data_IF_990321778468
#
_entry.id   IF_990321778468
#
_cell.length_a   1.000
_cell.length_b   1.000
_cell.length_c   1.000
_cell.angle_alpha   90.00
_cell.angle_beta   90.00
_cell.angle_gamma   90.00
#
_symmetry.space_group_name_H-M   'P 1'
#
loop_
_entity.id
_entity.type
_entity.pdbx_description
1 polymer ?
#
# COMPACT_ATOMS: atom_id res chain seq x y z
N UNK A 1 23.87 -3.28 -32.19
CA UNK A 1 22.99 -3.53 -30.94
C UNK A 1 22.88 -4.48 -30.37
N UNK A 2 22.76 -6.10 -31.00
CA UNK A 2 22.74 -7.30 -30.56
C UNK A 2 23.56 -7.84 -29.94
N UNK A 3 24.96 -7.19 -30.46
CA UNK A 3 25.91 -7.99 -29.73
C UNK A 3 26.70 -7.06 -27.97
N UNK A 4 26.23 -6.01 -28.27
CA UNK A 4 26.23 -5.09 -27.08
C UNK A 4 25.51 -5.75 -25.65
N UNK A 5 24.41 -5.94 -26.19
CA UNK A 5 23.68 -6.57 -25.11
C UNK A 5 23.90 -7.72 -24.92
N UNK A 6 24.65 -9.11 -25.08
CA UNK A 6 24.95 -10.19 -24.87
C UNK A 6 26.69 -10.24 -23.98
N UNK A 7 26.83 -9.25 -24.34
CA UNK A 7 28.27 -8.45 -23.76
C UNK A 7 27.94 -7.93 -21.94
N UNK A 8 26.92 -7.16 -22.36
CA UNK A 8 26.40 -6.95 -20.97
C UNK A 8 26.25 -7.80 -19.93
N UNK A 9 25.23 -8.92 -20.74
CA UNK A 9 24.68 -9.96 -20.11
C UNK A 9 25.98 -10.66 -19.55
N UNK A 10 26.91 -10.96 -20.13
CA UNK A 10 28.21 -11.75 -19.74
C UNK A 10 28.93 -11.34 -18.88
N UNK A 11 29.28 -9.86 -18.57
CA UNK A 11 29.80 -9.02 -17.28
C UNK A 11 28.99 -9.20 -16.32
N UNK A 12 27.83 -9.64 -16.00
CA UNK A 12 27.14 -9.73 -14.71
C UNK A 12 27.42 -11.28 -14.07
N UNK A 13 27.85 -12.02 -15.07
CA UNK A 13 27.93 -13.45 -14.31
C UNK A 13 29.22 -13.59 -13.76
N UNK A 14 30.16 -12.67 -13.55
CA UNK A 14 31.84 -12.89 -12.82
C UNK A 14 31.68 -11.97 -12.03
N UNK A 15 30.40 -11.12 -11.28
CA UNK A 15 30.62 -11.16 -10.01
C UNK A 15 30.19 -11.42 -9.16
N UNK A 16 30.48 -12.83 -8.58
CA UNK A 16 29.74 -13.81 -7.59
C UNK A 16 30.40 -13.58 -6.36
N UNK A 17 29.46 -13.06 -5.28
CA UNK A 17 29.55 -13.27 -4.45
C UNK A 17 28.28 -12.69 -3.15
N UNK A 18 27.64 -14.06 -3.11
CA UNK A 18 26.94 -14.23 -1.34
C UNK A 18 26.26 -12.86 -1.04
N UNK A 19 24.58 -12.77 -1.09
CA UNK A 19 23.97 -12.62 0.24
C UNK A 19 22.70 -13.58 -0.01
N UNK A 20 22.17 -14.65 1.03
CA UNK A 20 20.74 -15.05 0.21
C UNK A 20 20.17 -14.10 1.39
N UNK A 21 19.36 -13.54 0.85
CA UNK A 21 17.68 -13.11 1.34
C UNK A 21 17.14 -12.21 0.52
N UNK A 22 16.18 -13.07 -0.38
CA UNK A 22 14.87 -11.98 -0.95
C UNK A 22 14.30 -12.89 -1.99
N UNK A 23 14.49 -14.13 -2.21
CA UNK A 23 13.48 -14.77 -3.78
C UNK A 23 12.53 -14.88 -2.43
N UNK A 24 12.42 -15.37 -1.30
CA UNK A 24 11.25 -15.88 -0.39
C UNK A 24 10.10 -14.97 -0.40
N UNK A 25 10.26 -13.97 -0.91
CA UNK A 25 8.89 -12.93 -0.79
C UNK A 25 7.64 -13.34 -2.12
N UNK A 26 8.55 -13.68 -3.16
CA UNK A 26 7.67 -13.72 -4.49
C UNK A 26 6.63 -15.42 -4.42
N UNK A 27 7.50 -15.88 -3.70
CA UNK A 27 6.82 -17.18 -3.20
C UNK A 27 6.12 -17.54 -1.83
N UNK A 28 6.45 -16.57 -1.25
CA UNK A 28 5.43 -16.47 -0.18
C UNK A 28 4.02 -15.89 -0.40
N UNK A 29 4.29 -14.60 -1.61
CA UNK A 29 3.48 -13.26 -1.48
C UNK A 29 2.02 -13.81 -2.26
N UNK A 30 2.19 -15.01 -3.06
CA UNK A 30 1.57 -15.42 -4.42
C UNK A 30 0.29 -16.32 -3.61
N UNK A 31 0.88 -16.99 -2.28
CA UNK A 31 0.25 -18.15 -1.65
C UNK A 31 -1.09 -17.37 -0.70
N UNK A 32 -0.48 -15.78 -0.17
CA UNK A 32 -0.71 -15.23 0.91
C UNK A 32 -1.83 -13.65 0.35
N UNK A 33 -1.75 -14.10 -1.31
CA UNK A 33 -2.42 -12.97 -1.97
C UNK A 33 -3.69 -12.46 -1.81
N UNK A 34 -4.92 -13.00 -0.52
CA UNK A 34 -6.14 -13.01 0.16
C UNK A 34 -5.77 -11.24 0.84
N UNK A 35 -4.94 -11.17 1.34
CA UNK A 35 -4.46 -10.31 2.71
C UNK A 35 -3.63 -9.32 1.89
N UNK A 36 -3.94 -8.63 0.51
CA UNK A 36 -3.22 -7.26 0.01
C UNK A 36 -3.35 -6.13 1.25
N UNK A 37 -4.18 -5.84 1.38
CA UNK A 37 -4.40 -4.47 2.24
C UNK A 37 -4.41 -4.33 3.49
N UNK A 38 -3.93 -5.81 4.26
CA UNK A 38 -3.46 -6.04 5.66
C UNK A 38 -2.19 -6.09 5.29
N UNK A 39 -1.67 -5.25 6.99
CA UNK A 39 0.18 -4.69 7.14
C UNK A 39 0.46 -6.10 7.68
N UNK A 40 1.59 -7.21 7.40
CA UNK A 40 1.69 -7.94 8.18
C UNK A 40 2.50 -7.64 9.59
N UNK A 41 2.07 -8.53 9.94
CA UNK A 41 2.79 -8.33 12.08
C UNK A 41 4.20 -8.55 11.98
N UNK A 42 4.84 -8.61 10.68
CA UNK A 42 6.52 -8.57 10.80
C UNK A 42 7.10 -7.19 10.24
N UNK A 43 6.00 -6.59 9.82
CA UNK A 43 6.31 -5.02 8.95
C UNK A 43 6.57 -4.13 9.66
N UNK A 44 7.60 -3.46 9.90
CA UNK A 44 8.37 -2.30 10.79
C UNK A 44 7.47 -1.16 10.61
N UNK A 45 7.42 -1.20 8.93
CA UNK A 45 7.02 0.56 8.77
C UNK A 45 6.32 -0.15 7.53
N UNK A 46 4.97 1.04 7.25
CA UNK A 46 4.18 0.67 6.32
C UNK A 46 3.79 2.10 5.45
N UNK A 47 3.58 2.39 4.23
CA UNK A 47 3.57 3.33 3.31
C UNK A 47 1.87 4.50 3.91
N UNK A 48 2.85 5.08 4.46
CA UNK A 48 1.64 6.20 4.75
C UNK A 48 1.22 7.25 3.39
N UNK A 49 2.19 7.66 2.82
CA UNK A 49 1.60 8.46 1.31
C UNK A 49 2.83 8.22 0.28
N UNK A 50 2.18 8.56 -0.70
CA UNK A 50 3.26 9.05 -1.86
C UNK A 50 2.94 10.48 -2.29
N UNK A 51 4.00 11.49 -2.34
CA UNK A 51 3.91 12.34 -2.54
C UNK A 51 4.75 13.42 -3.98
N UNK A 52 4.36 14.63 -4.34
CA UNK A 52 4.69 14.77 -5.36
C UNK A 52 5.18 14.42 -6.81
N UNK A 53 4.02 13.52 -7.23
CA UNK A 53 4.22 12.30 -8.08
C UNK A 53 3.42 13.39 -9.02
N UNK A 54 4.11 14.34 -10.26
CA UNK A 54 4.56 14.95 -11.75
C UNK A 54 4.02 16.37 -10.75
N UNK A 55 4.80 16.49 -9.68
CA UNK A 55 5.04 17.48 -9.21
C UNK A 55 3.93 18.14 -8.16
N UNK A 56 2.46 17.80 -8.16
CA UNK A 56 1.38 18.09 -7.60
C UNK A 56 0.26 16.91 -6.88
N UNK A 57 0.97 15.92 -7.04
CA UNK A 57 -0.69 14.57 -6.69
C UNK A 57 0.10 14.23 -6.23
N UNK A 58 -0.34 13.37 -5.54
CA UNK A 58 0.18 12.26 -3.99
C UNK A 58 -1.28 11.34 -4.21
N UNK A 59 -0.69 9.80 -3.37
CA UNK A 59 -1.64 9.29 -3.15
C UNK A 59 -1.29 8.98 -1.32
N UNK A 60 -2.08 8.98 -0.55
CA UNK A 60 -2.13 8.93 1.02
C UNK A 60 -2.98 7.77 1.60
N UNK A 61 -2.45 6.78 1.98
CA UNK A 61 -3.05 5.38 2.94
C UNK A 61 -3.42 5.82 4.46
N UNK A 62 -4.38 6.04 4.95
CA UNK A 62 -5.28 5.45 6.09
C UNK A 62 -5.51 4.08 6.64
N UNK A 63 -4.76 4.00 7.76
CA UNK A 63 -5.08 2.30 8.46
C UNK A 63 -5.95 2.17 9.57
N UNK A 64 -7.04 1.15 9.48
CA UNK A 64 -7.95 1.26 10.80
C UNK A 64 -6.66 0.57 12.09
N UNK A 65 -7.33 0.31 13.20
CA UNK A 65 -6.46 -0.12 14.68
C UNK A 65 -6.52 -1.66 14.43
N UNK A 66 -6.96 -2.51 13.10
CA UNK A 66 -6.24 -3.88 12.82
C UNK A 66 -5.17 -3.86 11.75
N UNK A 67 -4.50 -2.34 11.56
CA UNK A 67 -3.65 -2.54 10.54
C UNK A 67 -4.48 -3.03 8.88
N UNK A 68 -5.15 -2.77 8.50
CA UNK A 68 -6.20 -2.89 7.31
C UNK A 68 -6.08 -1.45 6.70
N UNK A 69 -6.06 -1.34 5.01
CA UNK A 69 -5.71 0.12 4.73
C UNK A 69 -7.89 0.59 4.94
N UNK A 70 -7.99 1.28 5.72
CA UNK A 70 -9.45 1.80 5.49
C UNK A 70 -9.24 3.06 4.06
N UNK A 71 -8.57 3.07 4.36
CA UNK A 71 -8.67 4.40 2.87
C UNK A 71 -7.50 4.16 1.98
N UNK A 72 -7.70 4.89 0.71
CA UNK A 72 -6.65 5.42 -0.18
C UNK A 72 -7.63 6.43 -0.71
N UNK A 73 -6.54 7.33 -0.59
CA UNK A 73 -6.81 9.37 -1.29
C UNK A 73 -6.12 9.60 -2.13
N UNK A 74 -6.46 9.91 -3.83
CA UNK A 74 -5.76 10.11 -4.48
C UNK A 74 -6.08 11.79 -4.36
N UNK A 75 -4.83 13.37 -4.07
CA UNK A 75 -5.09 14.50 -3.74
C UNK A 75 -3.95 14.77 -4.67
N UNK A 76 -4.73 15.99 -5.02
CA UNK A 76 -3.68 17.52 -5.49
C UNK A 76 -3.25 18.44 -4.64
N UNK A 77 -2.19 19.23 -4.79
CA UNK A 77 -1.72 20.13 -3.89
C UNK A 77 -2.17 21.18 -5.28
N UNK A 78 -2.62 22.32 -5.50
CA UNK A 78 -2.42 23.33 -6.03
C UNK A 78 -1.09 24.20 -5.57
N UNK A 79 -0.44 24.19 -6.93
CA UNK A 79 0.87 24.62 -6.63
C UNK A 79 0.93 26.16 -6.41
N UNK A 80 -0.33 26.94 -6.71
CA UNK A 80 -0.32 28.55 -6.11
C UNK A 80 -0.87 28.73 -4.73
N UNK A 81 -1.76 28.38 -4.17
CA UNK A 81 -2.52 28.03 -2.55
C UNK A 81 -1.51 27.64 -2.14
N UNK A 82 -1.25 26.57 -2.36
CA UNK A 82 -0.93 25.21 -1.52
C UNK A 82 -1.94 24.24 -0.86
N UNK A 83 -3.44 24.46 -1.43
CA UNK A 83 -4.53 23.94 -1.34
C UNK A 83 -4.29 22.44 -1.38
N UNK A 84 -5.13 22.01 -0.48
CA UNK A 84 -5.04 20.63 -0.59
C UNK A 84 -6.33 20.22 -1.47
N UNK A 85 -6.64 19.08 -2.28
CA UNK A 85 -7.90 18.31 -2.39
C UNK A 85 -8.10 16.98 -2.56
N UNK A 86 -9.16 16.02 -2.84
CA UNK A 86 -9.21 14.85 -2.92
C UNK A 86 -10.38 14.75 -4.15
N UNK A 87 -9.77 14.53 -5.47
CA UNK A 87 -10.62 13.84 -6.58
C UNK A 87 -10.94 12.58 -6.68
N UNK A 88 -10.91 12.07 -5.39
CA UNK A 88 -10.94 10.40 -5.77
C UNK A 88 -10.61 9.78 -4.22
N UNK A 89 -11.14 8.99 -3.56
CA UNK A 89 -11.11 8.01 -2.63
C UNK A 89 -11.21 6.61 -2.81
N UNK A 90 -11.07 5.84 -2.20
CA UNK A 90 -11.42 4.37 -1.94
C UNK A 90 -11.54 4.02 -0.69
N UNK A 91 -12.40 3.70 0.07
CA UNK A 91 -13.00 3.09 1.26
C UNK A 91 -12.66 1.35 1.18
N UNK A 92 -12.15 0.54 2.16
CA UNK A 92 -12.31 -0.64 1.97
C UNK A 92 -12.81 -1.08 3.17
N UNK A 93 -13.73 -2.88 3.40
CA UNK A 93 -14.42 -3.37 4.00
C UNK A 93 -13.84 -5.06 4.26
N UNK A 94 -13.62 -5.08 5.24
CA UNK A 94 -13.31 -6.19 5.80
C UNK A 94 -14.03 -7.18 6.65
N UNK A 95 -13.63 -8.54 6.46
CA UNK A 95 -14.37 -9.92 7.24
C UNK A 95 -13.74 -9.91 8.47
N UNK A 96 -14.04 -10.28 9.23
CA UNK A 96 -13.11 -11.15 10.73
C UNK A 96 -12.15 -11.36 10.69
N UNK A 97 -11.90 -12.16 9.07
CA UNK A 97 -10.60 -12.87 8.71
C UNK A 97 -8.98 -11.62 8.23
N UNK A 98 -9.59 -10.26 8.33
CA UNK A 98 -8.58 -9.09 7.56
C UNK A 98 -8.65 -9.40 6.64
N UNK A 99 -9.80 -10.10 5.58
CA UNK A 99 -9.91 -10.14 4.06
C UNK A 99 -10.56 -8.89 3.49
N UNK A 100 -10.13 -8.58 2.73
CA UNK A 100 -11.09 -7.27 2.17
C UNK A 100 -12.54 -7.72 0.84
N UNK A 101 -13.66 -7.76 1.67
CA UNK A 101 -14.49 -8.05 1.49
C UNK A 101 -15.40 -7.30 -0.03
N UNK A 102 -15.28 -5.67 0.10
CA UNK A 102 -15.58 -4.81 -0.49
C UNK A 102 -14.57 -3.57 -0.06
N UNK A 103 -14.58 -2.76 -1.59
CA UNK A 103 -13.83 -2.07 -1.80
C UNK A 103 -14.44 -0.81 -2.98
N UNK A 104 -15.10 0.44 -2.05
CA UNK A 104 -15.75 1.79 -2.95
C UNK A 104 -15.23 2.97 -3.24
N UNK A 105 -15.00 2.76 -3.86
CA UNK A 105 -14.68 4.28 -4.94
C UNK A 105 -15.84 5.38 -5.04
N UNK A 106 -14.72 6.40 -4.68
CA UNK A 106 -15.72 7.80 -4.64
C UNK A 106 -14.96 8.77 -5.76
N UNK A 107 -15.63 9.27 -6.66
CA UNK A 107 -15.44 10.03 -7.33
C UNK A 107 -16.26 11.58 -7.92
N UNK A 108 -15.64 12.29 -8.31
CA UNK A 108 -15.82 13.35 -8.75
C UNK A 108 -17.26 13.27 -9.84
N UNK A 109 -18.59 13.73 -9.84
CA UNK A 109 -19.06 13.51 -10.83
C UNK A 109 -20.07 15.18 -11.32
N UNK A 110 -20.52 15.29 -12.33
CA UNK A 110 -21.00 16.25 -12.95
C UNK A 110 -22.33 16.20 -12.40
N UNK A 111 -22.73 17.62 -11.71
CA UNK A 111 -23.90 17.73 -10.86
C UNK A 111 -24.12 17.50 -9.56
N UNK A 112 -22.94 17.39 -8.91
CA UNK A 112 -22.72 16.93 -7.44
C UNK A 112 -21.95 17.74 -7.11
N UNK A 113 -22.17 18.08 -5.59
CA UNK A 113 -21.02 18.99 -5.08
C UNK A 113 -19.68 17.96 -4.23
N UNK A 114 -20.08 17.23 -4.01
CA UNK A 114 -19.79 16.41 -3.60
C UNK A 114 -19.18 14.83 -4.25
N UNK A 115 -18.41 14.11 -3.66
CA UNK A 115 -17.87 12.41 -4.43
C UNK A 115 -18.94 11.84 -4.14
N UNK A 116 -19.38 11.34 -5.74
CA UNK A 116 -20.28 10.09 -5.35
C UNK A 116 -19.86 8.84 -5.65
N UNK A 117 -20.14 7.62 -5.06
CA UNK A 117 -19.80 6.58 -5.77
C UNK A 117 -19.93 6.66 -6.70
N UNK A 118 -18.75 6.20 -7.65
CA UNK A 118 -18.44 5.95 -9.09
C UNK A 118 -18.43 4.64 -9.38
N UNK A 119 -17.47 3.47 -8.19
CA UNK A 119 -17.33 1.64 -8.79
C UNK A 119 -17.21 1.27 -7.23
N UNK A 120 -18.28 -0.10 -7.26
CA UNK A 120 -18.23 -1.12 -5.97
C UNK A 120 -17.22 -2.37 -6.68
N UNK A 121 -16.02 -2.63 -5.98
CA UNK A 121 -15.43 -4.08 -5.67
C UNK A 121 -15.82 -5.03 -5.27
N UNK A 122 -16.32 -6.27 -5.04
CA UNK A 122 -16.97 -7.11 -3.90
C UNK A 122 -15.52 -8.82 -4.28
N UNK A 123 -15.13 -9.07 -3.22
CA UNK A 123 -14.51 -9.98 -3.34
C UNK A 123 -14.73 -11.21 -2.83
N UNK A 124 -15.25 -12.30 -2.92
CA UNK A 124 -15.67 -13.63 -2.86
C UNK A 124 -14.64 -14.65 -1.91
N UNK A 125 -14.07 -15.59 -1.03
CA UNK A 125 -13.46 -16.36 -0.43
C UNK A 125 -14.12 -17.50 -0.24
N UNK A 126 -13.41 -18.77 -0.48
CA UNK A 126 -13.75 -19.99 -0.25
C UNK A 126 -13.37 -20.33 1.23
N UNK A 127 -13.93 -21.80 2.11
CA UNK A 127 -13.24 -22.18 3.38
C UNK A 127 -11.86 -21.92 3.82
N UNK A 128 -10.56 -21.55 2.47
CA UNK A 128 -9.43 -21.64 2.57
C UNK A 128 -8.84 -20.24 2.71
N UNK A 129 -9.95 -19.83 2.89
CA UNK A 129 -9.34 -17.85 2.28
C UNK A 129 -8.82 -17.50 0.84
N UNK A 130 -9.03 -18.15 -0.55
CA UNK A 130 -8.91 -18.21 -1.22
C UNK A 130 -9.96 -17.27 -1.78
N UNK A 131 -9.71 -16.27 -2.68
CA UNK A 131 -10.37 -14.92 -3.64
C UNK A 131 -11.15 -16.00 -4.90
N UNK A 132 -12.21 -16.55 -4.90
CA UNK A 132 -12.79 -17.05 -6.05
C UNK A 132 -13.78 -16.43 -6.94
N UNK A 133 -14.00 -15.20 -6.42
CA UNK A 133 -14.65 -14.47 -7.31
C UNK A 133 -14.75 -12.77 -6.91
N UNK A 134 -14.30 -12.36 -7.95
CA UNK A 134 -14.76 -10.97 -7.76
C UNK A 134 -15.68 -10.13 -9.10
N UNK A 135 -16.41 -9.07 -8.41
CA UNK A 135 -17.13 -8.82 -8.91
C UNK A 135 -17.21 -6.69 -8.87
N UNK A 136 -17.26 -6.69 -10.29
CA UNK A 136 -17.46 -4.87 -10.31
C UNK A 136 -18.57 -4.44 -10.61
N UNK A 137 -19.16 -3.44 -9.61
CA UNK A 137 -19.95 -2.44 -9.83
C UNK A 137 -19.83 -1.02 -10.51
N UNK A 138 -20.56 -0.96 -11.88
CA UNK A 138 -20.17 0.69 -12.05
C UNK A 138 -21.20 0.73 -12.77
N UNK A 139 -21.00 2.47 -12.82
CA UNK A 139 -22.48 3.16 -13.45
C UNK A 139 -22.37 3.25 -14.93
N UNK A 140 -22.87 2.59 -15.44
CA UNK A 140 -23.29 2.73 -17.14
C UNK A 140 -23.92 3.90 -17.65
N UNK A 141 -24.78 4.68 -17.05
CA UNK A 141 -25.65 5.62 -17.20
C UNK A 141 -25.02 6.71 -17.94
N UNK A 142 -25.50 7.28 -19.04
CA UNK A 142 -24.86 8.00 -19.51
C UNK A 142 -25.57 9.72 -19.14
N UNK A 143 -26.89 9.14 -18.44
CA UNK A 143 -27.28 10.88 -17.35
C UNK A 143 -26.52 10.58 -16.55
N UNK A 144 -25.70 11.90 -16.08
CA UNK A 144 -25.01 12.16 -14.82
C UNK A 144 -25.63 12.62 -14.07
N UNK A 145 -27.30 12.41 -13.54
CA UNK A 145 -27.39 12.41 -12.46
C UNK A 145 -28.49 10.93 -11.87
N UNK A 146 -28.27 9.86 -12.69
CA UNK A 146 -28.65 8.61 -12.39
C UNK A 146 -26.74 7.98 -11.14
N UNK A 147 -26.99 7.96 -10.53
CA UNK A 147 -25.96 7.26 -9.32
C UNK A 147 -25.87 5.56 -9.67
N UNK A 148 -27.03 5.15 -9.67
CA UNK A 148 -27.61 3.27 -10.15
C UNK A 148 -26.00 2.69 -10.61
N UNK A 149 -25.41 1.51 -9.63
CA UNK A 149 -24.74 0.73 -10.09
C UNK A 149 -25.25 -0.36 -10.43
N UNK A 150 -24.68 -1.27 -11.51
CA UNK A 150 -24.91 -2.11 -12.21
C UNK A 150 -23.67 -3.36 -12.01
N UNK A 151 -23.97 -5.07 -11.93
CA UNK A 151 -23.04 -5.89 -12.25
C UNK A 151 -22.00 -5.46 -13.44
N UNK A 152 -21.15 -4.77 -13.97
CA UNK A 152 -20.84 -5.21 -15.39
C UNK A 152 -19.40 -5.67 -15.80
N UNK A 153 -18.57 -6.17 -15.00
CA UNK A 153 -17.81 -7.35 -14.68
C UNK A 153 -17.69 -8.26 -13.65
N UNK A 154 -17.38 -9.39 -14.06
CA UNK A 154 -16.95 -10.52 -13.15
C UNK A 154 -15.98 -11.58 -13.15
N UNK A 155 -15.02 -12.00 -12.55
CA UNK A 155 -14.16 -12.79 -12.61
C UNK A 155 -14.09 -13.95 -11.79
N UNK A 156 -13.80 -15.11 -12.42
CA UNK A 156 -13.93 -16.75 -11.74
C UNK A 156 -12.72 -17.11 -11.48
N UNK A 157 -12.10 -17.36 -10.29
CA UNK A 157 -10.67 -17.57 -10.12
C UNK A 157 -10.64 -19.55 -9.68
N UNK A 158 -9.63 -20.04 -10.79
CA UNK A 158 -9.33 -21.24 -10.05
C UNK A 158 -7.80 -21.80 -9.77
N UNK A 159 -7.56 -22.56 -9.16
CA UNK A 159 -6.56 -22.96 -8.13
C UNK A 159 -5.61 -24.48 -8.50
N UNK A 160 -4.67 -24.19 -8.59
CA UNK A 160 -3.96 -25.16 -8.50
C UNK A 160 -4.11 -26.76 -7.36
N UNK A 161 -3.88 -27.78 -7.61
CA UNK A 161 -4.08 -28.82 -6.04
C UNK A 161 -3.37 -28.50 -5.15
N UNK A 162 -2.00 -27.68 -5.43
CA UNK A 162 -0.86 -26.74 -3.87
C UNK A 162 -1.71 -25.54 -3.83
N UNK A 163 -2.57 -25.23 -4.39
CA UNK A 163 -3.30 -23.88 -3.34
C UNK A 163 -2.75 -22.42 -4.53
N UNK A 164 -2.18 -22.64 -5.72
CA UNK A 164 -1.63 -21.40 -6.23
C UNK A 164 -2.67 -21.07 -7.15
N UNK A 165 -2.90 -19.80 -7.22
CA UNK A 165 -3.98 -19.81 -8.51
C UNK A 165 -3.45 -19.49 -9.85
N UNK A 166 -4.26 -20.50 -10.91
CA UNK A 166 -4.01 -20.86 -12.10
C UNK A 166 -4.91 -20.59 -13.16
N UNK A 167 -5.72 -19.50 -12.71
CA UNK A 167 -6.39 -19.51 -14.10
C UNK A 167 -7.89 -18.30 -13.19
N UNK A 168 -8.22 -17.97 -14.33
CA UNK A 168 -9.44 -17.07 -14.23
C UNK A 168 -10.14 -16.53 -15.65
N UNK A 169 -11.44 -16.60 -15.27
CA UNK A 169 -12.44 -16.59 -16.64
C UNK A 169 -13.16 -15.04 -16.25
N UNK A 170 -13.11 -14.41 -17.16
CA UNK A 170 -13.48 -12.73 -16.90
C UNK A 170 -14.86 -12.77 -18.50
N UNK A 171 -15.78 -12.13 -17.47
CA UNK A 171 -16.97 -11.97 -18.10
C UNK A 171 -17.39 -10.05 -18.02
N UNK A 172 -17.48 -9.74 -18.98
CA UNK A 172 -18.45 -8.67 -19.46
C UNK A 172 -19.87 -8.45 -19.36
N UNK A 173 -20.82 -7.43 -18.81
CA UNK A 173 -22.17 -7.12 -19.13
C UNK A 173 -22.17 -6.36 -20.22
N UNK A 174 -23.02 -6.86 -21.39
CA UNK A 174 -23.22 -6.06 -22.33
C UNK A 174 -24.19 -5.01 -21.92
N UNK A 175 -23.91 -3.35 -22.48
CA UNK A 175 -24.85 -2.99 -21.96
C UNK A 175 -26.10 -2.36 -22.45
N UNK A 176 -26.29 -3.23 -23.76
CA UNK A 176 -27.51 -2.71 -24.69
C UNK A 176 -28.21 -3.41 -23.90
N UNK A 177 -27.67 -5.14 -24.18
CA UNK A 177 -28.21 -6.06 -24.38
C UNK A 177 -28.75 -6.21 -22.99
N UNK A 178 -28.29 -6.03 -21.68
CA UNK A 178 -27.92 -6.78 -20.12
C UNK A 178 -27.77 -8.25 -20.57
N UNK A 179 -26.92 -8.58 -21.36
CA UNK A 179 -26.59 -10.24 -21.17
C UNK A 179 -24.93 -10.26 -20.77
N UNK A 180 -24.45 -11.08 -20.22
CA UNK A 180 -23.21 -11.38 -19.77
C UNK A 180 -22.28 -12.77 -21.00
N UNK A 181 -21.45 -11.77 -21.23
CA UNK A 181 -20.69 -12.69 -22.50
C UNK A 181 -18.94 -13.03 -21.64
N UNK A 182 -18.23 -14.31 -21.99
CA UNK A 182 -16.86 -14.29 -21.99
C UNK A 182 -16.40 -13.68 -22.75
N UNK A 183 -15.57 -12.73 -21.86
CA UNK A 183 -14.44 -11.84 -22.37
C UNK A 183 -12.83 -12.24 -23.03
N UNK A 184 -12.60 -12.81 -21.76
CA UNK A 184 -11.42 -13.54 -22.00
C UNK A 184 -10.68 -14.45 -21.00
N UNK A 185 -10.14 -15.24 -21.26
CA UNK A 185 -9.44 -16.58 -20.00
C UNK A 185 -7.57 -16.12 -19.95
N UNK A 186 -7.55 -15.80 -18.22
CA UNK A 186 -6.33 -15.95 -18.18
C UNK A 186 -5.29 -16.91 -17.46
N UNK A 187 -4.40 -16.94 -17.93
CA UNK A 187 -3.97 -18.52 -16.83
C UNK A 187 -2.40 -17.86 -16.62
N UNK A 188 -2.33 -18.72 -15.53
CA UNK A 188 -0.76 -17.88 -14.59
C UNK A 188 -0.08 -19.68 -15.08
N UNK A 189 1.31 -19.52 -14.50
CA UNK A 189 2.23 -20.29 -14.83
C UNK A 189 3.58 -20.44 -14.15
N UNK A 190 3.66 -21.32 -13.38
CA UNK A 190 4.82 -21.44 -12.17
C UNK A 190 5.87 -21.65 -12.38
N UNK A 191 7.12 -21.49 -12.20
CA UNK A 191 8.45 -22.14 -12.77
C UNK A 191 8.80 -23.66 -11.42
N UNK A 192 9.47 -24.08 -11.59
CA UNK A 192 9.71 -25.52 -11.12
C UNK A 192 9.98 -24.81 -9.45
N UNK A 193 10.98 -23.30 -9.37
CA UNK A 193 10.51 -22.94 -7.86
C UNK A 193 9.37 -22.27 -7.42
N UNK A 194 8.51 -22.17 -7.99
CA UNK A 194 7.24 -21.83 -7.73
C UNK A 194 6.70 -20.66 -7.68
N UNK A 195 8.32 -19.89 -8.29
CA UNK A 195 7.84 -18.62 -8.99
C UNK A 195 6.75 -18.28 -9.62
N UNK A 196 6.00 -17.65 -10.21
CA UNK A 196 4.60 -17.01 -11.45
C UNK A 196 5.96 -16.17 -12.23
N UNK A 197 6.30 -17.12 -13.10
CA UNK A 197 6.92 -16.09 -14.45
C UNK A 197 6.22 -16.02 -15.37
N UNK A 198 5.00 -16.42 -16.07
CA UNK A 198 4.24 -16.30 -17.39
C UNK A 198 2.65 -16.50 -16.75
N UNK A 199 2.05 -14.98 -17.36
CA UNK A 199 0.77 -14.98 -17.75
C UNK A 199 -0.17 -14.81 -19.05
N UNK A 200 -0.61 -15.61 -19.62
CA UNK A 200 -1.66 -15.40 -20.75
C UNK A 200 -3.17 -15.19 -21.05
N UNK A 201 -3.06 -14.30 -21.67
CA UNK A 201 -4.81 -14.77 -21.72
C UNK A 201 -5.46 -14.48 -23.47
N UNK A 202 -6.10 -15.18 -23.49
CA UNK A 202 -7.26 -15.56 -25.07
C UNK A 202 -8.72 -15.29 -24.52
N UNK A 203 -8.51 -14.57 -25.95
CA UNK A 203 -10.28 -13.96 -26.01
C UNK A 203 -11.12 -15.51 -25.73
N UNK A 204 -12.72 -15.19 -25.44
CA UNK A 204 -13.47 -16.25 -25.82
C UNK A 204 -13.57 -17.41 -27.09
N UNK A 205 -13.18 -16.81 -28.07
CA UNK A 205 -12.28 -17.28 -29.51
C UNK A 205 -11.58 -18.46 -29.21
N UNK A 206 -10.54 -18.56 -28.36
CA UNK A 206 -9.51 -18.72 -28.25
C UNK A 206 -8.31 -18.32 -28.69
N UNK A 207 -8.49 -16.85 -29.67
CA UNK A 207 -7.38 -16.31 -30.05
C UNK A 207 -6.41 -15.61 -29.84
N UNK A 208 -5.35 -15.63 -29.20
CA UNK A 208 -4.51 -14.71 -28.59
C UNK A 208 -4.84 -13.34 -28.23
N UNK A 209 -5.24 -13.06 -26.73
CA UNK A 209 -5.22 -11.89 -26.51
C UNK A 209 -4.33 -10.89 -25.92
N UNK A 210 -3.34 -11.07 -24.82
CA UNK A 210 -2.34 -10.93 -24.49
C UNK A 210 -1.26 -12.10 -23.66
N UNK A 211 0.42 -11.67 -23.42
CA UNK A 211 0.82 -12.89 -22.63
C UNK A 211 2.07 -11.86 -22.03
N UNK A 212 2.02 -12.26 -20.84
CA UNK A 212 3.84 -12.07 -19.99
C UNK A 212 4.34 -12.70 -19.74
N UNK A 213 5.97 -12.76 -19.65
CA UNK A 213 6.99 -13.33 -19.14
C UNK A 213 7.61 -12.52 -18.55
N UNK A 214 7.88 -12.97 -17.58
CA UNK A 214 9.08 -12.54 -16.58
C UNK A 214 10.84 -13.69 -16.53
N UNK A 215 11.47 -12.64 -16.44
CA UNK A 215 13.04 -13.64 -16.88
C UNK A 215 13.46 -13.52 -15.25
N UNK A 216 14.00 -14.48 -14.65
CA UNK A 216 15.25 -14.15 -13.43
C UNK A 216 16.04 -14.57 -13.63
N UNK A 217 17.24 -14.02 -12.75
CA UNK A 217 18.49 -14.42 -12.54
C UNK A 217 18.52 -15.98 -12.49
N UNK A 218 20.19 -16.24 -12.57
CA UNK A 218 20.22 -17.95 -12.53
C UNK A 218 19.52 -18.60 -11.00
N UNK A 219 19.78 -17.73 -9.83
CA UNK A 219 19.45 -18.20 -8.53
C UNK A 219 17.67 -17.81 -8.22
N UNK A 220 17.53 -17.28 -9.36
CA UNK A 220 15.86 -16.97 -8.94
C UNK A 220 15.93 -16.22 -8.09
N UNK A 221 16.63 -14.90 -7.62
CA UNK A 221 17.05 -13.96 -7.14
C UNK A 221 15.91 -12.58 -7.50
N UNK A 222 16.44 -12.18 -9.18
CA UNK A 222 15.94 -10.97 -9.46
C UNK A 222 15.62 -10.94 -10.51
N UNK A 223 14.67 -10.50 -10.85
CA UNK A 223 13.80 -10.02 -12.34
C UNK A 223 14.57 -9.60 -12.90
N UNK A 224 14.89 -9.91 -13.69
CA UNK A 224 15.53 -9.66 -14.66
C UNK A 224 15.06 -8.67 -16.01
N UNK A 225 13.70 -9.33 -16.48
CA UNK A 225 12.88 -8.41 -17.69
C UNK A 225 11.62 -8.98 -17.51
N UNK A 226 10.37 -8.16 -17.89
CA UNK A 226 9.38 -9.02 -18.14
C UNK A 226 9.34 -8.33 -19.81
N UNK A 227 8.98 -9.16 -20.36
CA UNK A 227 8.16 -9.47 -21.83
C UNK A 227 6.66 -9.56 -22.00
N UNK A 228 5.82 -8.82 -22.27
CA UNK A 228 5.05 -8.06 -22.79
C UNK A 228 4.55 -8.47 -24.01
N UNK A 229 3.82 -9.40 -24.84
CA UNK A 229 2.96 -9.54 -25.83
C UNK A 229 1.69 -8.44 -26.09
N UNK A 230 1.32 -8.03 -26.52
CA UNK A 230 -0.01 -7.43 -26.89
C UNK A 230 -0.55 -7.89 -28.44
N UNK A 231 -1.93 -7.87 -27.73
CA UNK A 231 -2.92 -8.34 -29.59
C UNK A 231 -1.78 -7.57 -30.68
N UNK A 232 -1.90 -8.17 -31.68
CA UNK A 232 -1.17 -7.92 -33.12
C UNK A 232 0.31 -7.77 -33.06
N UNK A 233 0.87 -8.99 -31.95
CA UNK A 233 2.39 -9.14 -32.13
C UNK A 233 3.64 -8.00 -31.74
N UNK A 234 2.72 -6.73 -31.26
CA UNK A 234 3.61 -5.91 -30.20
C UNK A 234 4.17 -6.48 -29.16
N UNK A 235 5.41 -6.47 -29.21
CA UNK A 235 6.54 -6.66 -28.11
C UNK A 235 7.09 -5.66 -27.47
N UNK A 236 7.05 -5.28 -26.05
CA UNK A 236 7.22 -4.46 -25.36
C UNK A 236 7.98 -5.36 -24.17
N UNK A 237 9.26 -4.55 -24.00
CA UNK A 237 10.17 -5.75 -23.04
C UNK A 237 10.67 -4.64 -22.15
N UNK A 238 10.73 -4.63 -20.43
CA UNK A 238 10.70 -4.26 -19.75
C UNK A 238 12.28 -4.32 -19.35
N UNK A 239 13.54 -3.94 -18.69
CA UNK A 239 14.35 -4.24 -18.33
C UNK A 239 14.57 -3.86 -16.79
N UNK A 240 15.15 -4.84 -16.19
CA UNK A 240 14.82 -4.19 -14.44
C UNK A 240 16.74 -4.15 -14.22
N UNK A 241 16.96 -3.04 -13.69
CA UNK A 241 18.50 -2.63 -13.33
C UNK A 241 18.43 -2.83 -11.89
N UNK A 242 19.96 -3.32 -11.17
CA UNK A 242 19.81 -3.37 -9.94
C UNK A 242 21.64 -2.35 -9.19
N UNK A 243 21.63 -1.86 -8.08
CA UNK A 243 22.08 -1.84 -7.63
C UNK A 243 23.51 -2.88 -6.92
N UNK A 244 24.40 -2.26 -6.30
CA UNK A 244 25.16 -3.10 -6.29
C UNK A 244 25.20 -3.59 -4.74
N UNK A 245 23.98 -3.17 -3.93
CA UNK A 245 23.48 -3.12 -2.76
C UNK A 245 21.83 -4.36 -2.97
N UNK A 246 21.69 -4.08 -4.33
CA UNK A 246 20.27 -5.35 -4.62
C UNK A 246 19.17 -4.92 -4.66
N UNK A 247 19.18 -3.43 -4.60
CA UNK A 247 17.97 -2.29 -4.88
C UNK A 247 17.77 -2.08 -6.46
N UNK A 248 16.44 -2.29 -6.81
CA UNK A 248 16.06 -1.68 -7.85
C UNK A 248 16.67 -0.80 -8.47
N UNK A 249 17.38 -0.14 -8.74
CA UNK A 249 17.78 1.44 -9.20
C UNK A 249 17.16 1.81 -10.29
N UNK A 250 16.91 1.02 -11.63
CA UNK A 250 16.15 1.64 -12.85
C UNK A 250 15.54 0.50 -13.34
N UNK A 251 14.37 0.46 -14.07
CA UNK A 251 13.76 0.08 -15.57
C UNK A 251 13.75 0.40 -16.57
N UNK A 252 13.79 -0.21 -17.53
CA UNK A 252 13.70 0.65 -18.91
C UNK A 252 12.52 -0.03 -20.02
N UNK A 253 11.66 0.34 -20.50
CA UNK A 253 9.90 -0.10 -21.08
C UNK A 253 9.68 1.03 -21.70
N UNK A 254 9.81 0.63 -23.01
CA UNK A 254 9.23 1.30 -24.31
C UNK A 254 9.84 2.65 -24.63
N UNK A 255 11.27 2.26 -24.42
CA UNK A 255 12.08 3.76 -24.27
C UNK A 255 12.26 4.58 -23.32
N UNK A 256 11.32 4.66 -22.24
CA UNK A 256 11.51 4.88 -21.51
C UNK A 256 12.40 4.59 -19.77
N UNK A 257 13.24 5.37 -18.96
CA UNK A 257 13.68 5.16 -18.24
C UNK A 257 13.09 5.97 -16.59
N UNK A 258 12.59 4.44 -15.78
CA UNK A 258 12.19 5.13 -14.54
C UNK A 258 13.36 4.76 -13.53
N UNK A 259 13.59 5.85 -12.81
CA UNK A 259 14.90 5.57 -11.43
C UNK A 259 14.22 5.70 -10.16
N UNK A 260 14.93 5.17 -9.29
CA UNK A 260 14.43 4.94 -8.03
C UNK A 260 15.47 5.72 -7.00
N UNK A 261 15.31 5.92 -5.81
CA UNK A 261 16.45 5.79 -4.90
C UNK A 261 15.60 5.68 -3.62
N UNK A 262 17.02 4.79 -2.56
CA UNK A 262 16.16 3.78 -1.44
C UNK A 262 16.65 3.98 -0.34
N UNK A 263 15.95 4.00 1.13
CA UNK A 263 15.84 4.71 2.11
C UNK A 263 17.45 3.99 2.48
N UNK A 264 18.61 4.66 3.59
CA UNK A 264 18.99 3.99 4.26
C UNK A 264 18.99 3.42 5.45
N UNK A 265 19.08 1.85 5.79
CA UNK A 265 18.48 1.11 7.08
C UNK A 265 17.20 1.28 7.28
N UNK A 266 16.30 1.16 6.18
CA UNK A 266 14.83 0.47 6.47
C UNK A 266 14.82 -0.70 5.52
N UNK A 267 14.60 -1.87 5.94
CA UNK A 267 14.87 -3.29 5.09
C UNK A 267 13.35 -3.13 4.25
N UNK A 268 13.38 -3.36 2.95
CA UNK A 268 12.19 -3.43 1.94
C UNK A 268 11.53 -4.49 2.70
N UNK A 269 11.68 -6.04 3.05
CA UNK A 269 11.43 -6.93 3.73
C UNK A 269 10.62 -6.79 5.12
N UNK A 270 11.08 -5.17 5.40
CA UNK A 270 10.01 -5.28 6.68
C UNK A 270 9.38 -3.70 6.65
N UNK A 271 9.09 -3.19 5.28
CA UNK A 271 8.00 -1.88 4.94
C UNK A 271 7.12 -2.80 4.13
N UNK A 272 5.65 -2.22 4.44
CA UNK A 272 4.94 -2.81 3.87
C UNK A 272 4.37 -1.47 2.88
N UNK A 273 3.96 -2.19 1.74
CA UNK A 273 3.34 -1.71 0.17
C UNK A 273 2.34 -2.33 0.19
N UNK A 274 1.40 -1.02 -0.12
CA UNK A 274 -0.17 -1.80 -1.05
C UNK A 274 0.16 -2.42 -1.99
N UNK A 275 -0.23 -3.70 -2.28
CA UNK A 275 0.22 -4.45 -3.89
C UNK A 275 -1.23 -4.60 -4.43
N UNK A 276 -1.16 -5.19 -5.70
CA UNK A 276 -2.11 -5.36 -6.60
C UNK A 276 -2.72 -6.30 -6.11
N UNK A 277 -4.60 -6.51 -6.14
CA UNK A 277 -5.37 -7.66 -5.89
C UNK A 277 -4.83 -9.07 -6.71
N UNK A 278 -5.16 -10.21 -6.46
CA UNK A 278 -5.28 -11.18 -7.59
C UNK A 278 -6.21 -11.07 -8.57
N UNK A 279 -7.13 -10.02 -8.11
CA UNK A 279 -8.06 -10.33 -9.37
C UNK A 279 -7.35 -9.08 -10.85
N UNK A 280 -6.79 -7.62 -9.64
CA UNK A 280 -5.68 -7.21 -10.80
C UNK A 280 -4.57 -7.75 -11.68
N UNK A 281 -4.27 -9.18 -11.23
CA UNK A 281 -3.22 -9.73 -11.70
C UNK A 281 -3.87 -10.55 -12.62
N UNK A 282 -4.66 -10.89 -12.63
CA UNK A 282 -5.63 -11.51 -13.62
C UNK A 282 -6.16 -10.76 -14.89
N UNK A 283 -6.40 -9.66 -14.38
CA UNK A 283 -7.22 -8.75 -15.48
C UNK A 283 -5.94 -7.71 -15.71
N UNK A 284 -5.00 -6.98 -15.39
CA UNK A 284 -4.12 -6.18 -16.03
C UNK A 284 -2.38 -6.82 -16.28
N UNK A 285 -2.39 -8.14 -15.53
CA UNK A 285 -1.15 -8.64 -15.33
C UNK A 285 0.21 -8.01 -14.71
N UNK A 286 1.07 -8.03 -14.64
CA UNK A 286 2.37 -7.94 -14.04
C UNK A 286 2.66 -6.34 -13.77
N UNK A 287 2.01 -6.15 -15.23
CA UNK A 287 1.88 -4.32 -15.96
C UNK A 287 0.80 -3.63 -14.47
N UNK A 288 0.48 -3.91 -13.40
CA UNK A 288 -0.55 -3.03 -13.06
C UNK A 288 -0.58 -1.86 -12.85
N UNK A 289 -1.29 -1.52 -13.47
CA UNK A 289 -1.52 0.20 -13.49
C UNK A 289 -2.50 0.94 -12.81
N UNK A 290 -3.01 0.20 -11.84
CA UNK A 290 -3.93 0.51 -10.96
C UNK A 290 -3.45 1.73 -10.04
N UNK A 291 -3.91 2.90 -9.90
CA UNK A 291 -3.49 3.75 -9.35
C UNK A 291 -3.58 3.73 -8.12
N UNK A 292 -4.01 2.81 -7.17
CA UNK A 292 -3.43 2.19 -5.92
C UNK A 292 -2.65 1.62 -5.93
N UNK A 293 -2.21 0.46 -6.88
CA UNK A 293 -0.62 -0.03 -7.02
C UNK A 293 -0.13 0.78 -7.08
N UNK A 294 1.29 1.05 -6.22
CA UNK A 294 2.85 2.41 -7.31
C UNK A 294 2.77 1.39 -8.20
N UNK A 295 3.74 1.91 -9.04
CA UNK A 295 3.92 1.47 -10.39
C UNK A 295 5.20 -0.19 -9.95
N UNK A 296 4.66 -0.98 -9.93
CA UNK A 296 5.76 -2.20 -9.94
C UNK A 296 5.85 -2.60 -8.09
N UNK A 297 4.79 -2.87 -7.66
CA UNK A 297 5.16 -2.84 -6.35
C UNK A 297 5.86 -4.25 -5.75
N UNK A 298 5.44 -5.19 -6.57
CA UNK A 298 6.04 -6.60 -6.53
C UNK A 298 7.78 -6.23 -6.58
N UNK A 299 8.31 -5.50 -7.54
CA UNK A 299 9.68 -5.13 -7.78
C UNK A 299 10.33 -4.37 -6.13
N UNK A 300 9.72 -3.77 -6.20
CA UNK A 300 9.94 -3.01 -4.59
C UNK A 300 10.46 -4.38 -3.44
N UNK A 301 9.39 -4.74 -3.20
CA UNK A 301 9.61 -6.06 -2.72
C UNK A 301 10.78 -6.81 -2.79
N UNK A 302 11.37 -6.71 -3.78
CA UNK A 302 12.54 -7.38 -4.08
C UNK A 302 13.74 -6.77 -3.57
N UNK A 303 13.83 -5.61 -3.71
CA UNK A 303 14.90 -4.66 -3.21
C UNK A 303 15.22 -5.00 -1.82
N UNK A 304 16.37 -4.59 -1.56
CA UNK A 304 17.12 -4.91 -0.42
C UNK A 304 16.50 -3.43 0.64
N UNK A 305 16.18 -2.27 0.50
CA UNK A 305 16.03 -1.57 1.10
C UNK A 305 14.84 -0.96 0.76
N UNK A 306 13.89 -0.20 1.31
CA UNK A 306 12.54 0.50 0.83
C UNK A 306 12.84 2.02 0.03
N UNK A 307 11.81 2.16 -0.82
CA UNK A 307 11.94 3.25 -2.06
C UNK A 307 12.15 4.27 -1.49
N UNK A 308 12.74 5.35 -1.77
CA UNK A 308 12.39 6.81 -0.98
C UNK A 308 11.82 7.10 -2.04
N UNK A 309 12.19 7.91 -3.39
CA UNK A 309 11.90 8.27 -4.73
C UNK A 309 11.54 7.53 -5.54
N UNK A 310 10.68 7.60 -6.55
CA UNK A 310 10.55 7.85 -7.65
C UNK A 310 10.87 8.84 -8.89
N UNK A 311 12.41 9.32 -8.91
CA UNK A 311 13.21 9.67 -9.95
C UNK A 311 12.26 10.48 -10.93
N UNK A 312 12.06 9.75 -11.47
CA UNK A 312 11.74 10.04 -13.06
C UNK A 312 10.28 11.03 -13.20
N UNK A 313 8.82 10.39 -12.09
CA UNK A 313 7.57 10.86 -11.48
C UNK A 313 7.84 12.13 -10.54
N UNK A 314 9.10 11.97 -9.98
CA UNK A 314 9.13 13.06 -8.54
C UNK A 314 8.50 12.63 -7.70
N UNK A 315 7.96 11.35 -7.42
CA UNK A 315 7.41 10.84 -6.16
C UNK A 315 8.45 10.38 -4.95
N UNK A 316 7.60 11.20 -3.89
CA UNK A 316 8.25 10.84 -2.47
C UNK A 316 7.54 9.62 -1.57
N UNK A 317 8.19 8.94 -1.54
CA UNK A 317 7.65 7.99 -0.71
C UNK A 317 7.90 7.88 1.10
N UNK A 318 6.60 7.81 1.90
CA UNK A 318 6.46 8.34 3.15
C UNK A 318 5.97 7.36 3.74
N UNK A 319 6.56 7.46 4.82
CA UNK A 319 6.55 5.62 5.54
C UNK A 319 5.94 6.21 6.93
N UNK A 320 5.46 5.27 8.29
CA UNK A 320 5.12 5.41 9.62
C UNK A 320 5.60 4.17 9.77
N UNK A 321 5.48 3.85 11.48
CA UNK A 321 6.08 3.03 12.20
C UNK A 321 4.76 2.19 11.95
N UNK A 322 5.05 0.96 11.72
CA UNK A 322 3.52 0.19 11.85
C UNK A 322 3.59 -0.50 13.35
N UNK A 323 4.10 -0.32 14.15
CA UNK A 323 4.20 -0.87 15.40
C UNK A 323 4.25 1.31 15.99
N UNK A 324 2.91 1.12 16.96
CA UNK A 324 3.53 2.84 17.95
C UNK A 324 5.13 2.15 18.57
N UNK A 325 5.91 3.44 17.80
CA UNK A 325 7.35 2.87 18.71
C UNK A 325 7.44 2.33 19.74
N UNK A 326 7.86 0.95 19.21
CA UNK A 326 8.01 -0.22 20.78
C UNK A 326 8.97 -0.19 21.33
N UNK A 327 8.49 1.22 22.00
CA UNK A 327 8.29 0.87 24.00
C UNK A 327 7.77 -0.80 24.14
N UNK A 328 8.41 -1.78 24.44
CA UNK A 328 7.77 -2.79 24.47
C UNK A 328 7.24 -1.83 25.64
N UNK A 329 5.67 -2.91 26.19
CA UNK A 329 4.85 -2.75 27.19
C UNK A 329 5.85 -2.71 28.24
N UNK A 330 6.86 -2.16 28.56
CA UNK A 330 6.58 -1.52 29.90
C UNK A 330 5.46 -2.03 31.16
N UNK A 331 5.52 -2.77 31.60
CA UNK A 331 3.77 -3.39 32.14
C UNK A 331 3.26 -1.99 32.56
N UNK A 332 1.88 -1.30 31.45
CA UNK A 332 1.40 -0.20 31.56
C UNK A 332 1.85 0.62 32.51
N UNK A 333 2.59 1.65 32.18
CA UNK A 333 2.76 2.52 33.12
C UNK A 333 1.47 2.73 32.88
N UNK A 334 0.42 2.94 34.50
CA UNK A 334 -0.50 3.17 34.77
C UNK A 334 -0.86 4.79 34.13
N UNK A 335 -1.57 4.92 32.97
CA UNK A 335 -1.37 6.55 32.13
C UNK A 335 -1.23 7.36 33.42
N UNK A 336 -0.70 8.19 33.28
CA UNK A 336 -1.18 9.12 34.76
C UNK A 336 -2.46 10.30 34.13
N UNK A 337 -3.33 10.16 35.12
CA UNK A 337 -4.63 11.12 35.24
C UNK A 337 -4.44 12.26 35.49
N UNK A 338 -4.85 14.15 34.70
CA UNK A 338 -5.30 14.65 35.76
C UNK A 338 -6.60 15.20 36.11
N UNK A 339 -6.91 15.15 37.21
CA UNK A 339 -8.32 15.62 38.13
C UNK A 339 -7.87 17.79 38.01
N UNK A 340 -8.75 18.24 37.83
CA UNK A 340 -8.66 19.54 37.89
C UNK A 340 -9.70 19.98 38.56
N UNK A 341 -9.57 20.51 40.02
CA UNK A 341 -10.55 21.26 40.75
C UNK A 341 -9.83 22.97 40.74
N UNK A 342 -10.89 23.91 41.01
CA UNK A 342 -10.77 25.36 41.17
C UNK A 342 -9.31 25.28 41.90
N UNK A 343 -9.20 24.97 42.75
CA UNK A 343 -8.06 24.91 44.02
C UNK A 343 -6.61 24.15 43.71
N UNK A 344 -7.06 23.46 42.70
CA UNK A 344 -5.43 22.24 42.27
C UNK A 344 -5.57 21.55 41.22
N UNK A 345 -4.49 20.95 40.88
CA UNK A 345 -4.46 20.02 39.98
C UNK A 345 -3.89 18.37 40.26
N UNK A 346 -4.74 17.55 40.31
CA UNK A 346 -4.04 16.65 41.46
C UNK A 346 -3.73 15.59 39.57
N UNK A 347 -2.59 14.79 39.99
CA UNK A 347 -1.92 14.12 38.92
C UNK A 347 -2.26 12.53 39.61
N UNK A 348 -2.60 11.68 39.22
CA UNK A 348 -2.61 10.07 39.62
C UNK A 348 -2.14 9.32 38.56
N UNK A 349 -1.29 8.38 38.95
CA UNK A 349 -0.36 7.30 38.39
C UNK A 349 0.85 7.76 38.29
N UNK A 350 1.23 9.16 38.52
CA UNK A 350 2.51 10.02 38.59
C UNK A 350 3.79 9.47 38.71
N UNK A 351 4.75 8.17 37.70
CA UNK A 351 5.71 7.76 38.06
C UNK A 351 7.19 8.26 38.30
N UNK A 352 6.95 9.80 37.94
CA UNK A 352 8.07 10.44 38.05
C UNK A 352 7.80 11.99 39.11
N UNK A 353 8.48 12.77 39.34
CA UNK A 353 8.12 14.28 39.44
C UNK A 353 7.17 14.82 38.27
N UNK A 354 6.52 15.99 38.49
CA UNK A 354 5.63 16.75 37.65
C UNK A 354 5.97 17.70 37.84
N UNK A 355 6.34 18.31 36.63
CA UNK A 355 6.01 20.03 36.09
C UNK A 355 5.38 20.67 35.84
N UNK A 356 5.27 22.08 35.89
CA UNK A 356 4.55 22.64 35.43
C UNK A 356 5.04 23.85 35.09
N UNK A 357 4.59 24.28 33.75
CA UNK A 357 5.33 25.60 33.24
C UNK A 357 4.13 26.39 32.40
N UNK A 358 4.96 27.65 32.21
CA UNK A 358 3.96 28.46 31.33
C UNK A 358 3.82 28.34 29.71
N UNK A 359 3.63 28.94 29.20
CA UNK A 359 3.56 29.22 27.42
C UNK A 359 4.93 29.42 26.91
N UNK A 360 5.51 29.60 27.84
CA UNK A 360 6.89 30.68 26.80
C UNK A 360 7.66 29.27 27.38
N UNK A 361 7.21 28.16 27.84
CA UNK A 361 8.29 27.23 28.42
C UNK A 361 8.96 27.27 29.67
N UNK A 362 8.66 28.38 30.36
CA UNK A 362 9.53 28.53 31.94
C UNK A 362 8.89 27.39 32.57
N UNK A 363 9.54 27.00 33.27
CA UNK A 363 9.05 26.08 34.83
C UNK A 363 8.51 26.62 35.49
N UNK A 364 7.55 26.30 36.12
CA UNK A 364 6.96 27.19 37.44
C UNK A 364 7.51 26.47 38.29
N UNK A 365 6.76 25.25 38.88
CA UNK A 365 7.17 24.30 39.72
C UNK A 365 7.47 23.05 39.50
N UNK A 366 8.06 22.38 40.00
CA UNK A 366 8.12 20.50 40.50
C UNK A 366 7.38 19.91 41.55
N UNK A 367 7.11 19.14 41.61
CA UNK A 367 6.38 18.14 42.28
C UNK A 367 6.57 17.25 42.22
N UNK A 368 6.96 16.56 43.45
CA UNK A 368 7.28 14.92 43.60
C UNK A 368 6.18 14.41 43.52
N UNK A 369 6.16 12.94 42.64
CA UNK A 369 5.02 12.18 43.11
C UNK A 369 5.03 11.02 44.43
N UNK A 370 4.05 11.18 45.32
CA UNK A 370 4.11 10.62 46.38
C UNK A 370 2.79 9.57 46.29
N UNK A 371 3.12 8.05 46.40
CA UNK A 371 2.82 6.89 46.27
C UNK A 371 1.37 7.06 44.86
N UNK A 372 2.65 7.42 43.71
CA UNK A 372 2.08 7.47 42.41
C UNK A 372 1.21 8.94 42.47
N UNK A 373 0.86 9.74 43.21
CA UNK A 373 -0.19 11.18 43.33
C UNK A 373 0.80 12.68 43.75
N UNK A 374 0.56 13.27 42.40
CA UNK A 374 1.03 14.66 42.86
C UNK A 374 0.39 15.69 42.33
N UNK A 375 -0.22 16.86 43.59
CA UNK A 375 -0.64 18.32 43.89
C UNK A 375 -0.10 19.27 43.24
N UNK A 376 -0.67 20.11 42.45
CA UNK A 376 0.01 21.51 41.97
C UNK A 376 -1.42 22.37 42.78
N UNK A 377 -1.22 22.71 43.36
CA UNK A 377 -2.05 24.10 44.16
C UNK A 377 -2.17 25.15 42.76
N UNK A 378 -3.22 25.44 42.44
CA UNK A 378 -3.62 26.97 41.86
C UNK A 378 -3.71 27.82 42.18
N UNK A 379 -3.48 27.79 43.90
CA UNK A 379 -4.01 29.21 44.43
C UNK A 379 -3.23 30.15 44.05
N UNK A 380 -1.79 30.43 44.07
CA UNK A 380 -1.38 31.41 43.68
C UNK A 380 -0.85 31.63 42.09
N UNK A 381 -1.33 30.87 41.11
CA UNK A 381 -1.22 30.90 39.77
C UNK A 381 -1.98 32.33 39.16
N UNK A 382 -1.37 33.05 38.56
CA UNK A 382 -2.64 33.71 37.84
C UNK A 382 -3.55 33.12 36.44
N UNK A 383 -4.57 33.56 36.16
CA UNK A 383 -5.39 33.28 35.53
C UNK A 383 -4.66 32.64 33.59
N UNK A 384 -5.19 31.80 33.16
CA UNK A 384 -3.76 31.50 31.92
C UNK A 384 -3.96 30.18 31.90
N UNK A 385 -3.34 29.93 30.66
CA UNK A 385 -3.09 28.42 30.09
C UNK A 385 -2.11 28.00 30.58
N UNK A 386 -1.79 26.62 30.70
CA UNK A 386 0.31 26.07 31.51
C UNK A 386 0.13 24.76 30.96
N UNK A 387 1.37 24.45 31.12
CA UNK A 387 1.29 22.90 30.53
C UNK A 387 2.00 22.34 32.23
N UNK A 388 1.45 20.79 32.16
CA UNK A 388 2.14 20.10 33.17
C UNK A 388 2.35 18.62 32.27
N UNK A 389 3.96 18.86 32.49
CA UNK A 389 4.70 17.01 32.63
C UNK A 389 4.76 16.46 33.09
N UNK A 390 4.64 14.82 32.76
CA UNK A 390 4.81 13.83 33.74
C UNK A 390 5.40 12.61 33.06
N UNK A 391 6.74 12.56 33.19
CA UNK A 391 8.00 11.81 31.91
C UNK A 391 7.33 12.13 30.74
N UNK A 392 7.25 10.91 29.64
CA UNK A 392 6.67 11.54 28.63
C UNK A 392 5.30 12.41 28.04
N UNK A 393 4.29 12.37 29.04
CA UNK A 393 2.96 12.97 29.15
C UNK A 393 3.03 14.53 29.11
N UNK A 394 2.14 15.37 28.92
CA UNK A 394 2.23 16.69 28.74
C UNK A 394 0.68 16.80 28.71
N UNK A 395 -0.14 17.68 29.79
CA UNK A 395 -1.04 18.16 29.96
C UNK A 395 -1.26 19.73 29.73
N UNK A 396 -2.44 19.95 29.13
CA UNK A 396 -2.48 21.36 28.88
C UNK A 396 -3.30 21.60 29.92
N UNK A 397 -3.62 22.87 30.16
CA UNK A 397 -4.53 22.93 31.82
C UNK A 397 -5.00 24.50 31.85
N UNK A 398 -5.92 25.11 31.70
CA UNK A 398 -6.34 26.53 32.10
C UNK A 398 -6.84 26.19 33.77
N UNK A 399 -6.20 27.88 34.12
CA UNK A 399 -6.70 28.42 35.63
C UNK A 399 -7.90 29.81 35.36
#
# INVERSE_FOLDING_TARGET
MKALHKILCLLYVLAGSTILLSAQMLENNLKDLSDFYHVPDQATFRLSAVTGVFGNQGIEFQYNDHNDIARCSYVEIDTTSGQRSVGTYLDYLYNDKHQCIEKVEYGERKGFDDLVIARRYCYTYNDQGQMTLFVRWNNLNTNPEDTTLVEDYKLNIEYTAEGLPSKATIHFLDPQAFEWYEGFTTTLEYNKRGQLYKRTAVNADGSPFESEEITFDADGKYMLGLSYLKAGNELVETIFDYDDKGNLAALGSGGFIFQFTFTTGQPATKTYYPLPTLADLFIYGFKNYNLEALTYPLLYNGSKDAVATDVTNGGTFVYESNKPLGLEPLATPSQSHLLCDDMRWTITNATTAVALYDLQGQCLQVVESVAGVATISTATLPAGSYLIKVGSQTFKVVR
#
